data_IF_940589310802
#
_entry.id   IF_940589310802
#
_cell.length_a   1.000
_cell.length_b   1.000
_cell.length_c   1.000
_cell.angle_alpha   90.00
_cell.angle_beta   90.00
_cell.angle_gamma   90.00
#
_symmetry.space_group_name_H-M   'P 1'
#
loop_
_entity.id
_entity.type
_entity.pdbx_description
1 polymer ?
#
# COMPACT_ATOMS: atom_id res chain seq x y z
N UNK A 1 0.60 0.00 17.50
CA UNK A 1 1.16 1.44 17.31
C UNK A 1 0.73 1.27 15.38
N UNK A 2 0.30 2.58 14.64
CA UNK A 2 0.67 2.84 13.57
C UNK A 2 1.57 1.69 12.12
N UNK A 3 2.68 2.32 12.67
CA UNK A 3 3.61 1.40 11.71
C UNK A 3 3.46 -0.13 11.82
N UNK A 4 3.39 -0.91 12.98
CA UNK A 4 3.30 -2.14 13.09
C UNK A 4 2.12 -2.61 12.24
N UNK A 5 1.15 -1.98 12.25
CA UNK A 5 0.11 -2.70 11.73
C UNK A 5 0.36 -2.22 10.00
N UNK A 6 0.91 -1.43 9.34
CA UNK A 6 1.44 -1.18 8.06
C UNK A 6 2.39 -2.03 8.14
N UNK A 7 3.93 -2.48 8.57
CA UNK A 7 4.21 -3.68 8.49
C UNK A 7 3.76 -5.15 8.56
N UNK A 8 2.87 -5.17 9.10
CA UNK A 8 2.40 -6.38 9.30
C UNK A 8 1.37 -7.00 8.35
N UNK A 9 0.25 -5.56 7.76
CA UNK A 9 -0.22 -5.86 6.47
C UNK A 9 0.42 -5.80 5.05
N UNK A 10 1.96 -5.62 5.22
CA UNK A 10 2.47 -5.31 4.18
C UNK A 10 2.85 -6.85 3.44
N UNK A 11 3.04 -7.93 4.10
CA UNK A 11 2.92 -9.65 3.32
C UNK A 11 1.83 -9.48 2.43
N UNK A 12 0.67 -9.35 2.86
CA UNK A 12 -0.83 -9.71 2.83
C UNK A 12 -0.82 -8.87 1.26
N UNK A 13 -0.59 -7.02 1.82
CA UNK A 13 -1.04 -6.45 0.47
C UNK A 13 0.09 -7.08 -1.00
N UNK A 14 1.39 -7.80 -0.75
CA UNK A 14 2.10 -7.97 -1.42
C UNK A 14 1.72 -9.54 -2.08
N UNK A 15 1.03 -10.58 -1.61
CA UNK A 15 -0.03 -11.64 -1.64
C UNK A 15 -1.18 -11.22 -2.49
N UNK A 16 -1.66 -10.24 -2.63
CA UNK A 16 -2.57 -9.45 -3.23
C UNK A 16 -2.23 -9.15 -4.41
N UNK A 17 -1.02 -8.61 -4.94
CA UNK A 17 0.10 -8.25 -5.89
C UNK A 17 0.45 -8.99 -6.69
N UNK A 18 1.07 -10.13 -5.55
CA UNK A 18 1.41 -11.39 -6.66
C UNK A 18 0.15 -12.12 -7.77
N UNK A 19 -1.37 -12.25 -6.89
CA UNK A 19 -2.32 -12.46 -8.08
C UNK A 19 -2.69 -12.48 -9.16
N UNK A 20 -3.46 -12.98 -10.30
CA UNK A 20 -3.49 -12.31 -11.36
C UNK A 20 -4.92 -11.48 -11.37
N UNK A 21 -5.39 -10.98 -9.98
CA UNK A 21 -6.48 -10.13 -10.12
C UNK A 21 -6.47 -8.94 -9.51
N UNK A 22 -6.87 -8.09 -10.41
CA UNK A 22 -6.88 -6.42 -9.37
C UNK A 22 -7.67 -6.44 -8.47
N UNK A 23 -6.15 -5.99 -7.02
CA UNK A 23 -6.82 -5.56 -5.86
C UNK A 23 -7.54 -4.48 -5.20
N UNK A 24 -8.02 -4.27 -4.48
CA UNK A 24 -8.17 -2.84 -3.94
C UNK A 24 -8.26 -2.88 -2.28
N UNK A 25 -7.68 -1.82 -1.42
CA UNK A 25 -7.57 -2.15 -0.25
C UNK A 25 -7.84 -0.79 0.14
N UNK A 26 -8.90 -0.74 0.70
CA UNK A 26 -9.70 0.39 1.48
C UNK A 26 -8.74 0.97 3.00
N UNK A 27 -8.38 1.95 3.63
CA UNK A 27 -7.96 2.08 4.48
C UNK A 27 -8.15 3.84 5.16
N UNK A 28 -7.77 4.02 6.27
CA UNK A 28 -7.62 5.59 7.19
C UNK A 28 -6.85 6.07 6.35
N UNK A 29 -7.55 7.16 6.33
CA UNK A 29 -5.41 8.14 5.78
C UNK A 29 -4.44 8.14 6.35
N UNK A 30 -4.69 7.75 7.81
CA UNK A 30 -2.74 7.78 8.43
C UNK A 30 -2.40 6.85 8.06
N UNK A 31 -2.83 5.78 7.21
CA UNK A 31 -2.45 3.97 6.67
C UNK A 31 -1.40 4.90 5.58
N UNK A 32 -1.76 6.13 4.59
CA UNK A 32 -1.28 5.98 3.60
C UNK A 32 0.17 7.27 3.53
N UNK A 33 -0.50 8.32 4.57
CA UNK A 33 0.52 9.35 4.88
C UNK A 33 2.10 9.01 5.17
N UNK A 34 3.02 9.85 4.97
CA UNK A 34 4.41 10.14 5.19
C UNK A 34 5.57 8.91 5.27
N UNK A 35 6.54 9.05 5.74
CA UNK A 35 7.56 7.84 5.29
C UNK A 35 7.11 6.38 6.00
N UNK A 36 6.27 5.93 6.98
CA UNK A 36 6.06 4.96 7.42
C UNK A 36 4.10 4.42 6.59
N UNK A 37 3.55 5.03 6.13
CA UNK A 37 2.53 4.93 5.19
C UNK A 37 3.10 3.53 4.17
N UNK A 38 1.87 3.02 3.96
CA UNK A 38 1.73 1.91 3.14
C UNK A 38 2.36 2.31 1.85
N UNK A 39 2.35 3.27 1.17
CA UNK A 39 2.71 3.62 -0.15
C UNK A 39 4.10 3.70 -0.33
N UNK A 40 4.40 4.71 0.57
CA UNK A 40 6.26 4.62 0.76
C UNK A 40 7.06 3.29 0.92
N UNK A 41 6.29 2.62 2.08
CA UNK A 41 6.87 0.56 2.61
C UNK A 41 6.95 0.03 1.01
N UNK A 42 5.65 0.15 0.56
CA UNK A 42 5.41 -0.14 -1.07
C UNK A 42 6.42 0.00 -1.56
N UNK A 43 6.76 1.37 -2.41
CA UNK A 43 7.52 1.96 -2.91
C UNK A 43 9.22 1.58 -2.78
N UNK A 44 9.62 1.64 -1.47
CA UNK A 44 10.76 1.27 -0.85
C UNK A 44 11.42 -0.25 -0.71
N UNK A 45 10.28 -1.46 -1.41
CA UNK A 45 9.90 -2.67 -1.15
C UNK A 45 10.25 -2.55 -2.99
N UNK A 46 10.25 -1.90 -4.02
CA UNK A 46 10.56 -1.67 -5.42
C UNK A 46 9.27 -1.76 -6.23
N UNK A 47 8.14 -1.55 -5.52
CA UNK A 47 6.98 -1.23 -6.49
C UNK A 47 6.75 -0.29 -6.85
N UNK A 48 6.27 0.12 -8.15
CA UNK A 48 6.39 1.53 -8.57
C UNK A 48 4.74 1.65 -8.48
N UNK A 49 4.46 2.58 -7.49
CA UNK A 49 3.64 3.41 -7.05
C UNK A 49 2.93 5.11 -8.30
N UNK A 50 1.43 5.07 -8.38
CA UNK A 50 1.27 6.22 -9.23
C UNK A 50 -0.28 6.35 -8.75
N UNK A 51 -0.12 7.97 -8.34
CA UNK A 51 -1.57 8.33 -7.70
C UNK A 51 -2.35 8.15 -9.14
N UNK A 52 -3.77 7.43 -8.97
CA UNK A 52 -4.23 7.79 -9.85
C UNK A 52 -5.75 8.46 -9.70
N UNK A 53 -6.21 9.50 -10.27
CA UNK A 53 -7.21 10.44 -9.96
C UNK A 53 -8.69 9.75 -11.05
N UNK A 54 -9.81 10.15 -11.30
CA UNK A 54 -10.71 10.15 -11.46
C UNK A 54 -10.82 10.33 -13.28
N UNK A 55 -10.47 10.86 -13.62
CA UNK A 55 -9.55 11.53 -14.91
C UNK A 55 -8.46 10.72 -15.84
N UNK A 56 -8.35 10.23 -14.70
CA UNK A 56 -7.11 9.67 -15.82
C UNK A 56 -7.22 8.33 -16.03
#
# INVERSE_FOLDING_TARGET
MLRQRNLAWLPQVEALLRGSEAAFVAVGISHVLGPEGLVALLSARGYSVRRVWSHD
#
